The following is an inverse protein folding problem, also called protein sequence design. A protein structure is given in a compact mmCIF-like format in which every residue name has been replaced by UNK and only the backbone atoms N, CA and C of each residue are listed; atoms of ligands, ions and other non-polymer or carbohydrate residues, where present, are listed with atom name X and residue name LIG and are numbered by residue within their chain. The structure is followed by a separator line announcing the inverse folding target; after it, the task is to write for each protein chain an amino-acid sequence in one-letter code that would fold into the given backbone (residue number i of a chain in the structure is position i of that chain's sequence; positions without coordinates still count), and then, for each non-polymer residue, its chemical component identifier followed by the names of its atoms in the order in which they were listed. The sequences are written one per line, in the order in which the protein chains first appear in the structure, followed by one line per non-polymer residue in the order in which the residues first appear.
data_IF_834853324395
#
_entry.id   IF_834853324395
#
_cell.length_a   1.000
_cell.length_b   1.000
_cell.length_c   1.000
_cell.angle_alpha   90.00
_cell.angle_beta   90.00
_cell.angle_gamma   90.00
#
_symmetry.space_group_name_H-M   'P 1'
#
loop_
_entity.id
_entity.type
_entity.pdbx_description
1 polymer ?
#
# COMPACT_ATOMS: atom_id res chain seq x y z
N UNK A 1 7.51 22.52 2.29
CA UNK A 1 6.27 22.75 2.20
C UNK A 1 4.86 22.19 2.25
N UNK A 2 5.23 21.15 3.37
CA UNK A 2 3.86 19.88 3.90
C UNK A 2 4.38 19.63 5.09
N UNK A 3 5.77 19.95 5.64
CA UNK A 3 6.10 19.13 6.95
C UNK A 3 5.92 19.62 8.20
N UNK A 4 4.64 20.10 8.53
CA UNK A 4 3.92 20.70 9.50
C UNK A 4 2.30 20.78 9.73
N UNK A 5 2.37 19.46 10.10
CA UNK A 5 1.34 19.15 10.45
C UNK A 5 0.91 17.73 11.54
N UNK A 6 1.84 17.88 12.87
CA UNK A 6 1.07 17.02 13.79
C UNK A 6 2.39 17.58 15.59
N UNK A 7 3.26 18.09 15.69
CA UNK A 7 2.56 18.54 17.21
C UNK A 7 2.58 17.63 18.31
N UNK A 8 3.43 17.75 19.08
CA UNK A 8 3.85 18.41 20.41
C UNK A 8 4.39 18.06 21.14
N UNK A 9 5.77 18.75 21.48
CA UNK A 9 6.19 18.25 22.90
C UNK A 9 5.84 17.56 23.80
N UNK A 10 6.20 16.97 24.70
CA UNK A 10 6.91 16.69 26.17
C UNK A 10 8.15 16.27 26.03
N UNK A 11 8.80 17.08 26.91
CA UNK A 11 10.03 16.96 27.68
C UNK A 11 9.76 17.55 29.08
N UNK A 12 9.41 16.55 30.50
CA UNK A 12 9.85 17.25 31.09
C UNK A 12 10.86 15.73 32.37
N UNK A 13 11.64 16.18 33.12
CA UNK A 13 12.38 16.16 33.87
C UNK A 13 12.12 14.67 35.17
N UNK A 14 12.70 13.43 35.23
CA UNK A 14 13.00 13.24 36.16
C UNK A 14 12.20 12.75 37.55
N UNK A 15 12.91 11.70 38.01
CA UNK A 15 12.43 11.08 39.74
C UNK A 15 11.34 10.60 40.37
N UNK A 16 10.77 9.50 40.39
CA UNK A 16 10.72 9.12 41.30
C UNK A 16 9.94 7.65 41.43
N UNK A 17 10.07 6.64 42.46
CA UNK A 17 10.42 5.38 42.46
C UNK A 17 8.98 4.42 42.38
N UNK A 18 8.91 3.77 41.88
CA UNK A 18 7.45 2.84 42.49
C UNK A 18 6.32 2.57 41.93
N UNK A 19 5.85 2.27 41.11
CA UNK A 19 4.62 1.19 40.71
C UNK A 19 4.61 0.10 39.43
N UNK A 20 4.52 -1.13 39.67
CA UNK A 20 4.34 -1.85 38.36
C UNK A 20 2.96 -1.35 37.18
N UNK A 21 3.00 -0.53 36.51
CA UNK A 21 2.08 -0.38 35.34
C UNK A 21 2.85 -1.35 34.06
N UNK A 22 2.23 -2.39 33.98
CA UNK A 22 2.65 -2.96 32.55
C UNK A 22 1.75 -2.65 31.88
N UNK A 23 2.47 -1.19 30.50
CA UNK A 23 2.20 -0.68 29.87
C UNK A 23 2.04 -1.54 28.46
N UNK A 24 0.87 -2.58 28.57
CA UNK A 24 0.16 -2.75 27.93
C UNK A 24 0.09 -2.05 25.95
N UNK A 25 1.13 -2.10 25.48
CA UNK A 25 1.19 -1.30 24.52
C UNK A 25 -0.22 -2.40 23.66
N UNK A 26 -0.76 -1.94 23.68
CA UNK A 26 -2.28 -1.92 22.33
C UNK A 26 -1.62 -1.76 21.08
N UNK A 27 -1.07 -2.96 20.81
CA UNK A 27 -0.57 -3.26 19.24
C UNK A 27 -1.90 -3.17 18.31
N UNK A 28 -2.36 -2.18 18.22
CA UNK A 28 -3.34 -1.63 16.88
C UNK A 28 -2.67 -3.20 15.87
N UNK A 29 -3.56 -4.22 15.88
CA UNK A 29 -3.37 -5.18 14.70
C UNK A 29 -4.03 -4.41 13.98
N UNK A 30 -3.65 -3.09 12.90
CA UNK A 30 -4.74 -2.60 11.77
C UNK A 30 -5.41 -4.27 11.10
N UNK A 31 -6.79 -4.14 10.92
CA UNK A 31 -7.13 -5.60 10.43
C UNK A 31 -7.37 -4.85 8.75
N UNK A 32 -6.09 -5.36 8.15
CA UNK A 32 -6.12 -5.27 6.67
C UNK A 32 -6.60 -6.62 6.41
N UNK A 33 -7.46 -6.20 5.58
CA UNK A 33 -8.49 -7.46 5.16
C UNK A 33 -7.50 -7.85 3.82
N UNK A 34 -7.35 -8.86 4.18
CA UNK A 34 -6.06 -9.97 3.00
C UNK A 34 -6.98 -9.92 1.87
N UNK A 35 -6.75 -9.76 0.81
CA UNK A 35 -7.23 -9.21 -1.03
C UNK A 35 -7.36 -10.49 -1.43
N UNK A 36 -8.23 -11.30 -2.38
CA UNK A 36 -8.34 -12.05 -2.69
C UNK A 36 -6.92 -12.36 -3.37
N UNK A 37 -6.13 -13.88 -3.76
CA UNK A 37 -5.20 -14.44 -4.35
C UNK A 37 -4.93 -13.48 -5.92
N UNK A 38 -6.28 -13.73 -6.29
CA UNK A 38 -6.53 -13.07 -8.07
C UNK A 38 -7.33 -12.25 -7.87
N UNK A 39 -7.57 -11.34 -8.21
CA UNK A 39 -8.52 -10.13 -8.67
C UNK A 39 -9.55 -10.54 -9.70
N UNK A 40 -10.52 -10.70 -9.35
CA UNK A 40 -12.02 -11.02 -10.32
C UNK A 40 -12.22 -10.02 -11.68
N UNK A 41 -11.40 -8.62 -11.08
CA UNK A 41 -12.05 -7.71 -12.24
C UNK A 41 -10.56 -7.45 -13.55
N UNK A 42 -9.60 -8.20 -13.39
CA UNK A 42 -8.10 -8.15 -13.81
C UNK A 42 -7.70 -9.62 -14.37
N UNK A 43 -8.20 -10.42 -13.49
CA UNK A 43 -7.37 -12.18 -13.47
C UNK A 43 -6.36 -11.77 -13.11
N UNK A 44 -5.56 -10.96 -12.58
CA UNK A 44 -4.49 -11.27 -12.41
C UNK A 44 -4.40 -11.07 -11.17
N UNK A 45 -2.84 -11.94 -10.76
CA UNK A 45 -2.25 -12.07 -9.28
C UNK A 45 -2.12 -10.90 -8.11
N UNK A 46 -3.02 -11.08 -7.29
CA UNK A 46 -2.96 -9.57 -5.94
C UNK A 46 -1.57 -10.02 -5.68
N UNK A 47 -0.73 -8.99 -5.52
CA UNK A 47 0.91 -9.08 -4.94
C UNK A 47 0.54 -8.25 -4.17
N UNK A 48 1.25 -8.46 -2.65
CA UNK A 48 1.65 -7.81 -1.85
C UNK A 48 2.86 -7.40 -1.49
N UNK A 49 3.22 -5.95 -1.31
CA UNK A 49 4.58 -5.05 -1.12
C UNK A 49 4.84 -4.71 0.22
N UNK A 50 5.49 -5.44 1.54
CA UNK A 50 5.83 -4.57 2.73
C UNK A 50 6.62 -3.30 2.00
N UNK A 51 5.61 -2.52 2.42
CA UNK A 51 6.31 -0.98 2.68
C UNK A 51 6.13 -0.11 4.50
N UNK A 52 7.66 -0.69 4.89
CA UNK A 52 7.47 -0.10 6.10
C UNK A 52 6.60 -1.15 7.01
N UNK A 53 5.66 -0.86 8.04
CA UNK A 53 4.72 -1.29 8.85
C UNK A 53 3.45 -1.67 7.97
N UNK A 54 3.28 -1.58 6.89
CA UNK A 54 2.24 -1.41 5.81
C UNK A 54 2.09 -2.43 4.42
N UNK A 55 1.02 -3.59 3.89
CA UNK A 55 1.18 -3.35 3.18
C UNK A 55 0.12 -2.79 1.93
N UNK A 56 0.95 -3.21 0.87
CA UNK A 56 0.95 -2.60 -0.14
C UNK A 56 -0.07 -3.42 -1.27
N UNK A 57 -1.37 -3.39 -1.66
CA UNK A 57 -1.48 -4.29 -2.97
C UNK A 57 -0.90 -3.75 -4.16
N UNK A 58 -0.56 -4.33 -5.16
CA UNK A 58 -0.65 -4.42 -6.36
C UNK A 58 -0.61 -5.52 -7.38
N UNK A 59 -0.67 -5.08 -8.41
CA UNK A 59 -1.17 -6.31 -10.17
C UNK A 59 0.08 -5.19 -11.24
N UNK A 60 0.49 -6.61 -11.75
CA UNK A 60 1.06 -6.34 -12.67
C UNK A 60 0.94 -6.80 -13.90
N UNK A 61 1.19 -6.59 -15.26
CA UNK A 61 0.97 -7.03 -16.65
C UNK A 61 2.68 -6.67 -17.36
N UNK A 62 2.13 -7.49 -18.22
CA UNK A 62 3.40 -7.61 -19.29
C UNK A 62 4.59 -8.44 -19.22
N UNK A 63 5.57 -8.30 -19.67
CA UNK A 63 6.52 -9.34 -19.98
C UNK A 63 7.65 -8.74 -18.83
N UNK A 64 8.33 -9.27 -17.76
CA UNK A 64 9.32 -8.60 -17.04
C UNK A 64 10.63 -7.81 -17.61
N UNK A 65 10.76 -8.29 -19.15
CA UNK A 65 11.79 -8.27 -19.79
C UNK A 65 11.57 -6.64 -20.51
N UNK A 66 9.80 -6.24 -20.41
CA UNK A 66 9.63 -4.77 -21.31
C UNK A 66 10.57 -3.98 -21.18
N UNK A 67 10.84 -3.35 -22.09
CA UNK A 67 12.06 -1.84 -22.76
C UNK A 67 10.87 -0.91 -22.10
N UNK A 68 9.68 -0.95 -21.64
CA UNK A 68 9.13 0.08 -20.89
C UNK A 68 8.61 0.01 -19.58
N UNK A 69 8.16 0.78 -18.52
CA UNK A 69 7.83 0.30 -17.19
C UNK A 69 6.75 1.70 -16.79
N UNK A 70 5.43 1.23 -16.84
CA UNK A 70 4.34 2.21 -16.33
C UNK A 70 3.81 2.24 -15.04
N UNK A 71 3.19 3.19 -14.28
CA UNK A 71 2.81 2.99 -12.95
C UNK A 71 1.93 3.79 -12.56
N UNK A 72 0.79 3.09 -12.59
CA UNK A 72 -0.86 3.68 -12.52
C UNK A 72 -1.13 3.46 -10.93
N UNK A 73 -1.72 4.87 -10.54
CA UNK A 73 -2.07 5.36 -9.24
C UNK A 73 -3.42 5.80 -9.30
N UNK A 74 -4.67 5.08 -8.87
CA UNK A 74 -5.92 5.51 -8.51
C UNK A 74 -6.10 7.16 -7.64
N UNK A 75 -7.53 7.33 -7.94
CA UNK A 75 -7.56 8.61 -7.20
C UNK A 75 -8.35 7.70 -6.06
N UNK A 76 -9.29 8.76 -5.61
CA UNK A 76 -10.20 8.88 -4.02
C UNK A 76 -10.76 7.74 -4.58
N UNK A 77 -11.57 7.15 -3.54
CA UNK A 77 -11.93 6.18 -3.53
C UNK A 77 -12.54 5.22 -4.35
N UNK A 78 -11.43 4.94 -4.94
CA UNK A 78 -11.52 3.53 -5.73
C UNK A 78 -9.97 2.70 -5.57
N UNK A 79 -9.41 1.37 -6.63
CA UNK A 79 -8.59 0.62 -6.18
C UNK A 79 -8.14 0.31 -7.48
N UNK A 80 -7.03 -0.36 -7.64
CA UNK A 80 -6.06 -0.83 -8.76
C UNK A 80 -6.80 -1.41 -9.87
N UNK A 81 -8.07 -1.79 -9.41
CA UNK A 81 -9.02 -2.87 -10.56
C UNK A 81 -9.67 -1.58 -11.20
N UNK A 82 -9.80 -0.37 -10.51
CA UNK A 82 -10.20 0.40 -12.05
C UNK A 82 -9.12 0.75 -13.01
N UNK A 83 -8.11 0.25 -13.07
CA UNK A 83 -7.17 0.08 -14.06
C UNK A 83 -7.65 -1.08 -15.17
N UNK A 84 -8.25 -2.09 -14.92
CA UNK A 84 -8.55 -2.97 -15.87
C UNK A 84 -8.40 -3.34 -17.17
N UNK A 85 -8.97 -2.11 -17.43
CA UNK A 85 -8.81 -2.39 -19.53
C UNK A 85 -7.01 -1.15 -19.95
N UNK A 86 -7.09 -0.43 -19.26
CA UNK A 86 -5.90 0.41 -19.15
C UNK A 86 -4.37 -0.47 -18.97
N UNK A 87 -4.65 -1.17 -17.61
CA UNK A 87 -3.28 -2.43 -17.74
C UNK A 87 -2.77 -3.53 -18.43
N UNK A 88 -4.58 -3.60 -19.40
CA UNK A 88 -4.18 -4.84 -20.10
C UNK A 88 -3.50 -4.29 -21.70
N UNK A 89 -4.41 -3.03 -21.78
CA UNK A 89 -3.97 -2.28 -23.08
C UNK A 89 -2.94 -1.72 -23.07
N UNK A 90 -2.25 -1.38 -22.20
CA UNK A 90 -0.48 -0.75 -21.84
C UNK A 90 0.59 -2.23 -22.42
N UNK A 91 -0.12 -3.11 -21.47
CA UNK A 91 0.81 -4.46 -21.85
C UNK A 91 0.46 -5.36 -23.34
N UNK A 92 -0.36 -5.25 -24.10
CA UNK A 92 -0.75 -5.56 -25.09
C UNK A 92 0.49 -6.31 -26.41
N UNK A 93 1.34 -4.83 -26.08
CA UNK A 93 2.42 -4.86 -27.20
C UNK A 93 3.62 -5.43 -26.71
N UNK A 94 3.70 -5.93 -25.49
CA UNK A 94 4.50 -6.42 -24.54
C UNK A 94 5.51 -5.27 -24.34
N UNK A 95 5.67 -3.92 -24.76
CA UNK A 95 6.44 -3.06 -24.82
C UNK A 95 6.79 -2.29 -23.21
N UNK A 96 5.74 -2.72 -22.41
CA UNK A 96 5.13 -2.13 -21.26
C UNK A 96 5.19 -3.22 -20.20
N UNK A 97 5.90 -3.36 -18.97
CA UNK A 97 5.80 -3.65 -17.87
C UNK A 97 4.76 -2.65 -16.71
N UNK A 98 3.36 -3.23 -16.69
CA UNK A 98 2.35 -2.42 -16.08
C UNK A 98 2.31 -2.40 -14.49
N UNK A 99 2.44 -1.76 -13.69
CA UNK A 99 2.09 -1.44 -12.37
C UNK A 99 0.86 -1.25 -12.04
N UNK A 100 0.00 -1.65 -11.73
CA UNK A 100 -1.13 -0.90 -10.82
C UNK A 100 -1.44 -0.95 -9.03
N UNK A 101 -1.45 0.37 -8.32
CA UNK A 101 -1.05 -0.05 -6.86
C UNK A 101 -2.29 0.51 -6.21
N UNK A 102 -2.42 -0.24 -4.91
CA UNK A 102 -3.65 0.86 -4.32
C UNK A 102 -2.76 1.59 -3.35
N UNK A 103 -3.21 3.21 -2.97
CA UNK A 103 -2.78 3.69 -2.42
C UNK A 103 -3.19 2.84 -0.89
N UNK A 104 -2.38 3.70 0.53
CA UNK A 104 -2.63 3.24 1.79
C UNK A 104 -4.36 3.89 1.97
N UNK A 105 -4.93 2.53 3.01
CA UNK A 105 -6.27 3.10 3.12
C UNK A 105 -7.42 2.40 1.70
N UNK A 106 -6.67 2.79 0.71
CA UNK A 106 -7.62 2.02 -0.64
C UNK A 106 -7.42 0.51 0.04
N UNK A 107 -8.03 -0.57 -1.08
CA UNK A 107 -8.25 -1.63 -0.97
C UNK A 107 -8.89 -2.78 -0.41
#
# INVERSE_FOLDING_TARGET
QWDTFCGRTVETMLFFAGASLLLMAISATAYTPTPPPVSPATSLPNKLYNWRSQQVRYQVSGPPDAPHAAVLVHGLFVNADHWRKTLKGLAEDGSYRVYAIDLLGSG
#
